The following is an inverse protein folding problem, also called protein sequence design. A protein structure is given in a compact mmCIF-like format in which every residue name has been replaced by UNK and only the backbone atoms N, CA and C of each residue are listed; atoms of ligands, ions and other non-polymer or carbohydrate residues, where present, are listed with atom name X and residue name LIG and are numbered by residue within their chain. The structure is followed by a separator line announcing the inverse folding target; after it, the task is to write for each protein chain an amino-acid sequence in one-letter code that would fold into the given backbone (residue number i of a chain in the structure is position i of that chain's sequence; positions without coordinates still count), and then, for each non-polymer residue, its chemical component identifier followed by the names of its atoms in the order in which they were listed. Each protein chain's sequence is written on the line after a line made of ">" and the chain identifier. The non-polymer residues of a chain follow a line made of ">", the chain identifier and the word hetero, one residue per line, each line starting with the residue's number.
data_IF_670823168684
#
_entry.id   IF_670823168684
#
_cell.length_a   1.000
_cell.length_b   1.000
_cell.length_c   1.000
_cell.angle_alpha   90.00
_cell.angle_beta   90.00
_cell.angle_gamma   90.00
#
_symmetry.space_group_name_H-M   'P 1'
#
loop_
_entity.id
_entity.type
_entity.pdbx_description
1 polymer ?
#
# COMPACT_ATOMS: atom_id res chain seq x y z
N UNK A 1 -35.41 -34.83 45.01
CA UNK A 1 -34.97 -33.42 44.93
C UNK A 1 -34.17 -33.05 43.92
N UNK A 2 -35.17 -31.92 43.74
CA UNK A 2 -34.48 -31.03 42.67
C UNK A 2 -33.82 -29.87 42.88
N UNK A 3 -32.60 -29.96 42.18
CA UNK A 3 -31.48 -28.93 42.10
C UNK A 3 -31.92 -27.73 41.62
N UNK A 4 -32.97 -26.93 41.97
CA UNK A 4 -32.96 -25.62 41.34
C UNK A 4 -31.92 -24.33 41.41
N UNK A 5 -31.76 -24.53 39.46
CA UNK A 5 -30.39 -23.55 39.07
C UNK A 5 -31.41 -21.94 39.78
N UNK A 6 -30.34 -21.37 40.37
CA UNK A 6 -30.06 -19.44 41.05
C UNK A 6 -29.13 -19.15 40.28
N UNK A 7 -29.81 -18.25 38.73
CA UNK A 7 -29.36 -17.62 37.98
C UNK A 7 -29.78 -16.43 38.03
N UNK A 8 -29.50 -15.12 38.30
CA UNK A 8 -29.89 -13.69 38.91
C UNK A 8 -30.16 -13.37 37.60
N UNK A 9 -31.11 -12.04 37.49
CA UNK A 9 -31.08 -11.83 35.94
C UNK A 9 -30.41 -10.67 35.66
N UNK A 10 -29.95 -9.86 34.91
CA UNK A 10 -29.08 -8.89 34.44
C UNK A 10 -29.94 -7.61 34.26
N UNK A 11 -29.34 -6.21 35.11
CA UNK A 11 -30.19 -5.25 34.73
C UNK A 11 -30.36 -4.16 33.62
N UNK A 12 -31.14 -4.12 33.65
CA UNK A 12 -31.29 -2.97 32.17
C UNK A 12 -30.19 -2.15 31.94
N UNK A 13 -29.41 -1.97 30.73
CA UNK A 13 -28.80 -0.40 30.98
C UNK A 13 -29.88 0.68 30.44
N UNK A 14 -29.23 1.86 30.91
CA UNK A 14 -30.03 3.03 31.05
C UNK A 14 -29.18 3.92 30.23
N UNK A 15 -29.89 4.74 28.62
CA UNK A 15 -29.26 5.52 27.97
C UNK A 15 -29.29 6.50 28.00
N UNK A 16 -27.73 7.36 28.58
CA UNK A 16 -28.00 8.94 28.51
C UNK A 16 -28.40 9.53 27.51
N UNK A 17 -29.37 10.07 27.58
CA UNK A 17 -30.07 11.39 26.58
C UNK A 17 -29.02 12.65 26.40
N UNK A 18 -28.40 12.73 25.70
CA UNK A 18 -27.20 13.93 25.36
C UNK A 18 -28.60 14.64 24.42
N UNK A 19 -28.21 16.16 25.31
CA UNK A 19 -29.41 16.96 25.07
C UNK A 19 -28.85 18.26 23.78
N UNK A 20 -29.33 18.96 23.22
CA UNK A 20 -29.40 20.08 22.73
C UNK A 20 -28.51 21.55 23.20
N UNK A 21 -27.93 21.96 23.37
CA UNK A 21 -27.46 22.93 23.64
C UNK A 21 -26.86 23.84 22.29
N UNK A 22 -27.98 25.24 22.61
CA UNK A 22 -27.49 26.04 21.48
C UNK A 22 -26.33 26.98 21.49
N UNK A 23 -25.71 27.29 20.42
CA UNK A 23 -24.73 28.24 20.28
C UNK A 23 -25.10 29.20 19.49
N UNK A 24 -25.05 30.55 19.94
CA UNK A 24 -25.16 31.63 19.82
C UNK A 24 -23.75 32.25 19.05
N UNK A 25 -23.78 32.96 17.88
CA UNK A 25 -22.82 34.17 17.24
C UNK A 25 -22.72 34.68 16.20
N UNK A 26 -24.10 34.93 15.40
CA UNK A 26 -23.24 36.39 14.71
C UNK A 26 -22.38 36.67 14.38
N UNK A 27 -22.46 36.96 12.72
CA UNK A 27 -21.99 37.21 12.03
C UNK A 27 -20.57 37.92 12.24
N UNK A 28 -19.47 37.90 11.09
CA UNK A 28 -18.51 39.15 10.24
C UNK A 28 -18.43 38.70 9.31
N UNK A 29 -18.85 39.16 8.41
CA UNK A 29 -18.45 38.80 6.86
C UNK A 29 -17.03 39.63 6.47
N UNK A 30 -15.83 39.10 5.96
CA UNK A 30 -14.86 39.31 5.55
C UNK A 30 -14.46 38.75 3.68
N UNK A 31 -14.51 40.17 2.73
CA UNK A 31 -14.66 39.74 2.18
C UNK A 31 -13.12 39.20 0.84
N UNK A 32 -13.71 38.99 -0.43
CA UNK A 32 -12.63 37.76 -0.68
C UNK A 32 -12.10 38.58 -2.13
N UNK A 33 -10.69 39.06 -1.95
CA UNK A 33 -10.56 39.74 -3.83
C UNK A 33 -10.68 39.39 -4.95
N UNK A 34 -11.08 39.74 -6.00
CA UNK A 34 -11.40 38.88 -7.35
C UNK A 34 -10.04 39.05 -8.08
N UNK A 35 -10.51 38.19 -8.95
CA UNK A 35 -8.83 38.15 -10.07
C UNK A 35 -9.08 39.19 -11.28
N UNK A 36 -8.15 39.88 -11.42
CA UNK A 36 -7.85 40.46 -12.46
C UNK A 36 -8.36 39.85 -13.87
N UNK A 37 -8.84 40.13 -14.52
CA UNK A 37 -9.38 40.09 -16.02
C UNK A 37 -7.44 40.33 -17.43
N UNK A 38 -7.46 39.67 -17.96
CA UNK A 38 -6.03 39.86 -18.91
C UNK A 38 -7.15 40.21 -20.46
N UNK A 39 -7.01 41.18 -21.32
CA UNK A 39 -7.55 41.35 -22.54
C UNK A 39 -6.85 40.72 -23.71
N UNK A 40 -8.10 40.58 -24.65
CA UNK A 40 -7.40 39.84 -26.09
C UNK A 40 -6.66 41.31 -26.48
N UNK A 41 -5.83 40.86 -27.42
CA UNK A 41 -5.83 41.91 -28.25
C UNK A 41 -4.84 41.38 -28.99
N UNK A 42 -5.45 41.89 -30.95
CA UNK A 42 -5.40 41.14 -31.79
C UNK A 42 -4.26 40.95 -32.98
N UNK A 43 -4.03 40.09 -33.58
CA UNK A 43 -3.30 39.42 -35.23
C UNK A 43 -2.89 41.05 -36.15
N UNK A 44 -1.57 41.42 -36.48
CA UNK A 44 -1.35 41.89 -37.79
C UNK A 44 -1.01 40.36 -38.86
N UNK A 45 -1.56 41.24 -40.03
CA UNK A 45 -0.89 40.39 -41.65
C UNK A 45 0.50 40.64 -41.83
N UNK A 46 0.73 40.44 -42.95
CA UNK A 46 1.94 40.88 -44.03
C UNK A 46 3.18 39.51 -43.88
N UNK A 47 3.77 39.41 -44.63
CA UNK A 47 4.12 39.37 -45.98
C UNK A 47 4.66 38.30 -46.82
N UNK A 48 4.43 37.87 -48.00
CA UNK A 48 5.24 37.16 -48.42
C UNK A 48 6.01 37.66 -49.14
N UNK A 49 7.70 36.74 -49.59
CA UNK A 49 7.85 36.75 -50.96
C UNK A 49 8.06 35.79 -52.04
N UNK A 50 7.25 35.46 -52.75
CA UNK A 50 7.88 35.04 -54.50
C UNK A 50 9.85 34.25 -54.50
N UNK A 51 9.45 33.21 -54.93
CA UNK A 51 9.89 32.43 -56.26
C UNK A 51 11.39 31.86 -56.06
N UNK A 52 12.00 31.09 -56.97
CA UNK A 52 11.49 30.80 -58.32
C UNK A 52 11.62 29.43 -58.53
N UNK A 53 10.60 28.59 -59.10
CA UNK A 53 11.16 27.74 -60.15
C UNK A 53 12.15 26.71 -60.88
N UNK A 54 11.87 25.35 -60.53
CA UNK A 54 13.05 24.67 -61.13
C UNK A 54 12.76 22.99 -61.42
N UNK A 55 12.07 22.37 -62.43
CA UNK A 55 12.55 21.32 -63.36
C UNK A 55 12.20 19.94 -62.57
N UNK A 56 10.79 19.22 -62.98
CA UNK A 56 11.02 17.63 -62.82
C UNK A 56 12.11 17.53 -63.98
N UNK A 57 12.64 16.02 -63.49
CA UNK A 57 12.24 14.68 -65.02
C UNK A 57 11.82 13.66 -64.44
N UNK A 58 10.78 12.99 -65.19
CA UNK A 58 11.49 11.59 -65.99
C UNK A 58 11.65 10.56 -64.86
N UNK A 59 10.65 9.61 -64.49
CA UNK A 59 10.56 8.00 -64.56
C UNK A 59 12.10 7.39 -65.19
N UNK A 60 12.26 6.88 -64.21
CA UNK A 60 13.26 5.79 -64.44
C UNK A 60 12.68 4.73 -63.49
N UNK A 61 11.71 3.83 -64.31
CA UNK A 61 12.08 2.19 -63.33
C UNK A 61 13.37 1.43 -63.38
N UNK A 62 13.96 1.38 -62.09
CA UNK A 62 14.35 0.34 -61.89
C UNK A 62 15.21 0.26 -60.44
N UNK A 63 15.21 -1.10 -60.01
CA UNK A 63 15.63 -1.78 -59.18
C UNK A 63 15.51 -1.38 -57.84
N UNK A 64 14.90 -2.37 -57.24
CA UNK A 64 14.52 -2.66 -55.90
C UNK A 64 15.51 -2.99 -55.38
N UNK A 65 15.89 -1.87 -54.45
CA UNK A 65 16.54 -2.03 -52.85
C UNK A 65 15.29 -2.11 -52.04
N UNK A 66 15.06 -2.67 -51.37
CA UNK A 66 13.91 -2.05 -49.69
C UNK A 66 15.23 -2.30 -48.95
N UNK A 67 15.56 -0.49 -49.05
CA UNK A 67 15.95 -0.15 -47.76
C UNK A 67 15.21 -0.26 -46.96
N UNK A 68 15.19 -1.32 -46.03
CA UNK A 68 14.89 -1.56 -44.38
C UNK A 68 15.62 -0.27 -44.06
N UNK A 69 15.27 0.73 -43.63
CA UNK A 69 15.44 1.33 -42.89
C UNK A 69 14.91 0.92 -41.50
N UNK A 70 15.34 -0.05 -41.01
CA UNK A 70 15.30 -0.12 -39.57
C UNK A 70 15.07 1.15 -38.72
N UNK A 71 13.91 1.56 -38.59
CA UNK A 71 13.55 2.94 -37.98
C UNK A 71 13.74 2.38 -36.05
N UNK A 72 14.86 1.52 -35.92
CA UNK A 72 15.03 1.54 -34.54
C UNK A 72 15.02 2.50 -33.55
N UNK A 73 13.47 3.62 -33.85
CA UNK A 73 13.16 4.78 -33.07
C UNK A 73 12.95 3.48 -32.31
N UNK A 74 13.65 3.11 -30.95
CA UNK A 74 12.97 2.49 -29.67
C UNK A 74 12.79 3.80 -29.19
N UNK A 75 10.90 3.75 -28.85
CA UNK A 75 10.04 4.46 -28.41
C UNK A 75 10.79 4.06 -26.91
N UNK A 76 11.61 5.31 -26.77
CA UNK A 76 11.35 6.23 -25.10
C UNK A 76 10.14 6.60 -24.74
N UNK A 77 9.39 5.52 -24.27
CA UNK A 77 8.30 5.86 -23.71
C UNK A 77 8.74 6.63 -22.61
N UNK A 78 7.96 8.06 -22.21
CA UNK A 78 8.31 8.08 -20.43
C UNK A 78 8.08 6.80 -19.74
N UNK A 79 8.20 7.39 -18.48
CA UNK A 79 8.63 6.07 -17.50
C UNK A 79 6.83 6.23 -16.88
N UNK A 80 5.73 7.34 -17.34
CA UNK A 80 5.01 7.62 -17.08
C UNK A 80 3.70 6.80 -17.70
N UNK A 81 3.99 7.03 -18.92
CA UNK A 81 3.44 6.45 -20.21
C UNK A 81 3.52 4.80 -19.89
N UNK A 82 4.48 4.09 -19.66
CA UNK A 82 4.62 2.76 -19.14
C UNK A 82 3.62 2.56 -17.73
N UNK A 83 4.09 3.54 -17.07
CA UNK A 83 3.28 2.82 -15.78
C UNK A 83 1.62 3.45 -16.09
N UNK A 84 1.30 4.05 -16.70
CA UNK A 84 -0.14 3.58 -17.46
C UNK A 84 -0.58 3.24 -18.41
N UNK A 85 0.61 2.35 -19.31
CA UNK A 85 0.16 1.45 -20.11
C UNK A 85 -0.89 0.13 -19.73
N UNK A 86 -1.91 0.21 -20.49
CA UNK A 86 -2.53 -1.18 -20.10
C UNK A 86 -4.47 -0.30 -19.31
N UNK A 87 -4.13 0.98 -19.48
CA UNK A 87 -5.54 1.62 -19.10
C UNK A 87 -6.50 1.69 -19.92
N UNK A 88 -6.20 1.48 -21.42
CA UNK A 88 -7.49 1.63 -22.70
C UNK A 88 -8.76 1.38 -22.20
N UNK A 89 -9.23 0.53 -20.74
CA UNK A 89 -10.46 -0.23 -20.48
C UNK A 89 -11.07 0.82 -19.20
N UNK A 90 -10.33 1.45 -18.47
CA UNK A 90 -10.66 2.12 -17.40
C UNK A 90 -11.33 3.47 -17.30
N UNK A 91 -12.03 3.87 -17.00
CA UNK A 91 -12.26 5.36 -16.60
C UNK A 91 -11.19 5.79 -15.51
N UNK A 92 -10.84 6.97 -15.99
CA UNK A 92 -9.06 7.45 -15.27
C UNK A 92 -10.53 8.82 -14.19
N UNK A 93 -11.39 9.03 -14.87
CA UNK A 93 -12.07 10.65 -14.44
C UNK A 93 -13.18 10.27 -13.24
N UNK A 94 -12.40 11.19 -11.97
CA UNK A 94 -13.06 10.95 -11.11
C UNK A 94 -12.65 10.45 -10.15
N UNK A 95 -11.45 9.09 -10.66
CA UNK A 95 -11.40 8.58 -9.57
C UNK A 95 -9.87 8.93 -8.32
N UNK A 96 -10.18 8.87 -7.23
CA UNK A 96 -9.14 9.16 -6.16
C UNK A 96 -7.85 8.44 -6.36
N UNK A 97 -6.57 9.01 -6.23
CA UNK A 97 -5.31 8.49 -6.13
C UNK A 97 -4.87 8.27 -5.32
N UNK A 98 -4.69 7.15 -4.18
CA UNK A 98 -4.60 6.84 -3.11
C UNK A 98 -2.64 5.98 -2.93
N UNK A 99 -1.74 6.96 -2.35
CA UNK A 99 -0.86 6.37 -2.43
C UNK A 99 -0.13 5.66 -0.74
N UNK A 100 0.72 4.18 -1.06
CA UNK A 100 0.94 3.83 0.09
C UNK A 100 2.22 3.31 0.17
N UNK A 101 3.05 3.91 1.53
CA UNK A 101 4.27 3.55 1.46
C UNK A 101 4.33 1.88 2.13
N UNK A 102 4.71 1.51 1.97
CA UNK A 102 5.37 0.29 2.48
C UNK A 102 6.32 -0.20 3.60
N UNK A 103 6.83 1.16 3.29
CA UNK A 103 7.96 0.74 4.64
C UNK A 103 8.04 0.28 5.93
N UNK A 104 8.31 -0.60 5.92
CA UNK A 104 8.34 -0.88 7.66
C UNK A 104 7.37 -1.86 7.73
N UNK A 105 6.16 -1.99 6.59
CA UNK A 105 4.42 -2.16 7.11
C UNK A 105 4.48 -4.06 6.38
N UNK A 106 3.74 -4.48 7.18
CA UNK A 106 3.56 -5.81 7.49
C UNK A 106 3.01 -6.12 5.99
N UNK A 107 3.16 -7.02 5.04
CA UNK A 107 2.97 -7.51 3.86
C UNK A 107 1.05 -7.60 4.02
N UNK A 108 1.06 -8.38 4.66
CA UNK A 108 -0.55 -9.26 4.36
C UNK A 108 -1.45 -8.14 5.03
N UNK A 109 -1.17 -6.92 5.83
CA UNK A 109 -1.80 -5.95 6.66
C UNK A 109 -1.92 -4.87 5.58
N UNK A 110 -0.44 -4.40 4.83
CA UNK A 110 -0.61 -3.61 3.92
C UNK A 110 -2.06 -4.10 2.63
N UNK A 111 -1.51 -5.40 2.31
CA UNK A 111 -2.28 -5.83 1.13
C UNK A 111 -3.97 -5.90 1.47
N UNK A 112 -4.49 -5.90 2.66
CA UNK A 112 -5.53 -6.13 3.16
C UNK A 112 -6.25 -5.01 2.61
N UNK A 113 -5.28 -3.25 3.38
CA UNK A 113 -5.93 -2.51 3.10
C UNK A 113 -6.28 -2.01 1.76
N UNK A 114 -5.10 -2.07 0.96
CA UNK A 114 -5.11 -1.89 -0.29
C UNK A 114 -6.57 -3.01 -1.38
N UNK A 115 -6.72 -3.60 -0.75
CA UNK A 115 -7.83 -4.82 -1.52
C UNK A 115 -9.24 -4.24 -1.02
N UNK A 116 -9.21 -3.40 0.05
CA UNK A 116 -10.67 -2.49 0.62
C UNK A 116 -10.72 -1.50 -0.41
N UNK A 117 -9.76 -0.88 -0.20
CA UNK A 117 -9.60 0.58 -1.69
C UNK A 117 -10.04 0.36 -2.51
N UNK A 118 -9.14 -0.39 -3.54
CA UNK A 118 -9.53 -1.28 -4.45
C UNK A 118 -11.08 -1.54 -5.27
N UNK A 119 -11.23 -2.29 -3.88
CA UNK A 119 -12.91 -2.88 -4.13
C UNK A 119 -13.53 -1.83 -3.72
N UNK A 120 -13.27 0.14 -3.10
CA UNK A 120 -13.99 1.15 -2.78
C UNK A 120 -15.26 0.57 -2.10
N UNK A 121 -14.80 -0.52 -1.28
CA UNK A 121 -15.78 -0.57 0.46
C UNK A 121 -15.41 0.76 0.97
N UNK A 122 -14.55 1.56 0.92
CA UNK A 122 -14.46 2.94 1.83
C UNK A 122 -15.29 4.11 1.75
N UNK A 123 -15.86 3.85 0.59
CA UNK A 123 -17.28 4.54 0.06
C UNK A 123 -18.25 4.16 0.42
N UNK A 124 -19.43 5.07 1.02
CA UNK A 124 -20.68 4.45 0.93
C UNK A 124 -21.26 4.06 -0.36
N UNK A 125 -21.16 4.94 -1.23
CA UNK A 125 -21.71 4.61 -2.84
C UNK A 125 -21.18 2.87 -3.20
N UNK A 126 -20.68 2.36 -2.55
CA UNK A 126 -20.30 0.92 -2.69
C UNK A 126 -21.65 -0.11 -2.56
N UNK A 127 -21.22 -0.64 -4.46
CA UNK A 127 -22.05 -1.85 -5.02
C UNK A 127 -21.22 -2.92 -5.63
N UNK A 128 -21.65 -3.97 -5.15
CA UNK A 128 -20.49 -5.19 -4.75
C UNK A 128 -20.42 -5.04 -7.20
N UNK A 129 -21.38 -5.15 -7.61
CA UNK A 129 -21.32 -5.54 -9.35
C UNK A 129 -20.86 -4.16 -9.97
N UNK A 130 -20.56 -2.96 -9.49
CA UNK A 130 -20.22 -2.07 -9.88
C UNK A 130 -18.04 -1.65 -9.50
N UNK A 131 -17.66 -1.41 -10.17
CA UNK A 131 -16.33 -0.89 -10.34
C UNK A 131 -16.05 0.90 -10.09
N UNK A 132 -16.01 0.75 -8.89
CA UNK A 132 -16.11 2.19 -7.92
C UNK A 132 -14.92 1.99 -7.35
N UNK A 133 -13.94 1.57 -7.59
CA UNK A 133 -12.77 1.38 -6.57
C UNK A 133 -11.26 2.46 -7.07
N UNK A 134 -11.20 3.05 -6.38
CA UNK A 134 -10.05 3.69 -6.23
C UNK A 134 -8.57 3.47 -6.59
N UNK A 135 -7.44 4.16 -7.39
CA UNK A 135 -6.24 3.83 -7.89
C UNK A 135 -5.34 3.82 -6.73
N UNK A 136 -4.65 3.06 -6.74
CA UNK A 136 -3.77 2.67 -5.53
C UNK A 136 -2.30 2.81 -6.06
N UNK A 137 -1.45 3.61 -5.17
CA UNK A 137 0.15 3.49 -5.79
C UNK A 137 1.03 2.79 -4.63
N UNK A 138 1.93 1.84 -4.76
CA UNK A 138 2.31 1.18 -3.77
C UNK A 138 4.12 1.72 -3.84
N UNK A 139 4.29 2.45 -2.80
CA UNK A 139 6.08 3.20 -2.97
C UNK A 139 7.16 1.66 -1.85
N UNK A 140 8.19 2.30 -2.38
CA UNK A 140 8.96 1.17 -1.69
C UNK A 140 8.99 -0.54 -1.22
N UNK A 141 8.43 -1.20 -2.37
CA UNK A 141 8.16 -2.86 -2.62
C UNK A 141 9.48 -3.50 -1.87
N UNK A 142 10.59 -2.89 -1.88
CA UNK A 142 12.03 -3.47 -1.32
C UNK A 142 12.02 -3.31 0.11
N UNK A 143 11.36 -2.56 0.87
CA UNK A 143 11.37 -2.18 2.42
C UNK A 143 10.20 -2.67 2.93
N UNK A 144 9.67 -3.78 2.34
CA UNK A 144 8.43 -4.81 3.45
C UNK A 144 8.92 -5.26 4.31
N UNK A 145 7.88 -5.50 5.60
CA UNK A 145 8.72 -6.54 6.62
C UNK A 145 7.27 -7.74 6.46
N UNK A 146 8.26 -8.81 6.93
CA UNK A 146 7.33 -9.91 6.64
C UNK A 146 7.94 -10.80 8.09
N UNK A 147 6.80 -11.08 8.91
CA UNK A 147 7.33 -11.62 10.31
C UNK A 147 7.64 -12.93 10.40
N UNK A 148 8.41 -12.82 11.41
CA UNK A 148 9.03 -14.72 11.45
C UNK A 148 10.00 -15.58 10.58
N UNK A 149 10.14 -16.51 10.55
CA UNK A 149 10.71 -17.36 9.25
C UNK A 149 10.43 -17.24 7.73
N UNK A 150 9.17 -16.48 7.50
CA UNK A 150 8.74 -16.89 6.57
C UNK A 150 9.61 -16.18 5.04
N UNK A 151 9.99 -15.82 5.70
CA UNK A 151 11.71 -15.44 4.68
C UNK A 151 11.87 -16.54 3.88
N UNK A 152 12.43 -17.23 4.78
CA UNK A 152 12.96 -18.99 4.09
C UNK A 152 12.03 -19.98 3.48
N UNK A 153 10.76 -19.71 4.70
CA UNK A 153 10.00 -20.68 4.73
C UNK A 153 8.79 -20.82 3.67
N UNK A 154 8.61 -19.33 3.33
CA UNK A 154 7.39 -19.35 2.18
C UNK A 154 7.77 -19.87 0.69
N UNK A 155 7.27 -20.94 0.26
CA UNK A 155 7.84 -21.18 -1.17
C UNK A 155 6.15 -20.62 -2.19
N UNK A 156 6.61 -20.26 -3.36
CA UNK A 156 5.76 -20.11 -4.33
C UNK A 156 5.35 -20.93 -5.07
N UNK A 157 4.47 -21.57 -5.69
CA UNK A 157 4.80 -22.71 -6.75
C UNK A 157 3.81 -22.18 -7.66
N UNK A 158 4.08 -22.94 -8.99
CA UNK A 158 3.14 -22.57 -10.06
C UNK A 158 3.28 -23.75 -11.02
N UNK A 159 2.64 -23.89 -11.57
CA UNK A 159 3.19 -25.40 -12.79
C UNK A 159 2.49 -24.82 -14.20
N UNK A 160 3.09 -25.02 -15.39
CA UNK A 160 3.29 -24.86 -16.35
C UNK A 160 2.27 -25.59 -17.57
N UNK A 161 1.73 -26.75 -16.75
CA UNK A 161 0.40 -27.31 -17.66
C UNK A 161 0.70 -28.88 -18.30
N UNK A 162 2.00 -28.20 -19.26
CA UNK A 162 2.39 -28.66 -20.49
C UNK A 162 2.36 -30.31 -20.11
N UNK A 163 3.24 -30.41 -19.26
CA UNK A 163 4.18 -31.63 -18.73
C UNK A 163 3.93 -31.94 -17.36
N UNK A 164 4.10 -33.24 -17.41
CA UNK A 164 3.71 -34.09 -15.55
C UNK A 164 5.01 -33.52 -14.97
N UNK A 165 5.13 -33.36 -13.69
CA UNK A 165 6.39 -33.37 -13.00
C UNK A 165 6.71 -32.09 -12.86
N UNK A 166 6.53 -30.77 -13.56
CA UNK A 166 7.20 -29.62 -13.49
C UNK A 166 6.68 -28.76 -13.01
N UNK A 167 6.67 -29.52 -11.45
CA UNK A 167 6.26 -28.18 -10.29
C UNK A 167 7.55 -27.08 -10.18
N UNK A 168 7.44 -25.88 -10.51
CA UNK A 168 8.33 -24.82 -10.22
C UNK A 168 7.83 -24.18 -9.03
N UNK A 169 8.86 -24.14 -8.17
CA UNK A 169 9.11 -23.24 -6.64
C UNK A 169 10.22 -22.53 -6.41
N UNK A 170 9.48 -21.50 -5.78
CA UNK A 170 10.54 -20.43 -5.60
C UNK A 170 10.89 -19.78 -4.35
N UNK A 171 11.33 -19.64 -3.38
CA UNK A 171 11.63 -19.08 -1.96
C UNK A 171 11.07 -17.79 -1.72
N UNK A 172 10.23 -16.96 -0.78
CA UNK A 172 10.22 -15.97 -0.45
C UNK A 172 11.13 -14.86 -0.96
N UNK A 173 12.63 -14.86 -0.18
CA UNK A 173 14.18 -14.52 -0.63
C UNK A 173 13.93 -14.11 -1.60
N UNK A 174 13.95 -15.77 -2.48
CA UNK A 174 14.78 -15.32 -4.34
C UNK A 174 13.74 -14.20 -4.66
N UNK A 175 12.73 -14.62 -4.82
CA UNK A 175 11.19 -13.72 -5.22
C UNK A 175 11.75 -12.26 -4.85
N UNK A 176 11.80 -11.55 -3.94
CA UNK A 176 12.40 -10.67 -2.92
C UNK A 176 13.21 -9.51 -3.69
N UNK A 177 14.40 -10.73 -4.11
CA UNK A 177 15.66 -10.38 -4.95
C UNK A 177 15.53 -10.45 -6.25
N UNK A 178 14.70 -11.16 -7.13
CA UNK A 178 14.29 -11.06 -8.51
C UNK A 178 13.35 -9.73 -8.51
N UNK A 179 12.27 -9.82 -7.98
CA UNK A 179 11.29 -8.82 -8.42
C UNK A 179 10.00 -8.73 -6.69
N UNK A 180 10.46 -7.63 -6.51
CA UNK A 180 9.49 -7.04 -5.00
C UNK A 180 8.27 -7.36 -4.99
N UNK A 181 8.05 -5.94 -6.55
CA UNK A 181 6.98 -5.79 -7.03
C UNK A 181 5.80 -7.01 -6.94
N UNK A 182 6.39 -8.37 -7.67
CA UNK A 182 4.97 -9.67 -7.90
C UNK A 182 4.95 -10.13 -6.29
N UNK A 183 5.77 -9.67 -4.98
CA UNK A 183 5.28 -10.21 -4.41
C UNK A 183 3.75 -9.35 -3.64
N UNK A 184 3.91 -8.33 -3.70
CA UNK A 184 2.72 -7.76 -3.47
C UNK A 184 1.67 -7.68 -4.29
N UNK A 185 1.76 -7.83 -5.20
CA UNK A 185 0.41 -7.94 -6.72
C UNK A 185 0.23 -9.41 -6.19
N UNK A 186 1.13 -10.24 -6.30
CA UNK A 186 0.39 -11.89 -6.16
C UNK A 186 -0.46 -11.45 -4.44
N UNK A 187 0.07 -10.72 -3.57
CA UNK A 187 -0.80 -11.00 -2.38
C UNK A 187 -1.87 -9.89 -2.10
N UNK A 188 -2.32 -9.05 -3.29
CA UNK A 188 -3.15 -8.17 -3.40
C UNK A 188 -4.33 -9.03 -4.29
N UNK A 189 -3.37 -9.77 -5.58
CA UNK A 189 -4.82 -10.26 -5.97
C UNK A 189 -5.33 -11.89 -5.47
N UNK A 190 -4.86 -12.40 -4.66
CA UNK A 190 -5.63 -13.11 -4.10
C UNK A 190 -6.13 -12.71 -2.55
N UNK A 191 -6.09 -11.66 -2.18
CA UNK A 191 -7.34 -10.80 -1.39
C UNK A 191 -8.32 -10.44 -2.35
N UNK A 192 -8.79 -10.12 -3.13
CA UNK A 192 -9.77 -9.70 -4.33
C UNK A 192 -10.60 -10.96 -4.79
N UNK A 193 -11.96 -10.72 -5.16
CA UNK A 193 -13.08 -11.63 -5.29
C UNK A 193 -12.60 -12.37 -6.51
N UNK A 194 -12.94 -13.97 -6.60
CA UNK A 194 -12.83 -13.88 -7.81
C UNK A 194 -13.83 -14.15 -8.57
N UNK A 195 -13.54 -12.99 -9.55
CA UNK A 195 -14.46 -12.38 -10.74
C UNK A 195 -14.13 -11.81 -11.65
N UNK A 196 -15.21 -11.84 -12.67
CA UNK A 196 -14.30 -11.25 -13.46
C UNK A 196 -14.11 -9.93 -13.70
N UNK A 197 -14.34 -9.04 -13.23
CA UNK A 197 -13.84 -7.72 -12.56
C UNK A 197 -12.25 -7.95 -11.69
N UNK A 198 -11.83 -8.97 -11.62
CA UNK A 198 -10.73 -8.73 -10.30
C UNK A 198 -9.29 -8.33 -11.13
N UNK A 199 -9.37 -8.49 -12.43
CA UNK A 199 -8.71 -8.40 -13.25
C UNK A 199 -8.66 -6.94 -13.60
N UNK A 200 -9.76 -6.28 -13.79
CA UNK A 200 -9.76 -4.71 -13.84
C UNK A 200 -9.77 -3.95 -12.64
N UNK A 201 -9.80 -4.60 -11.25
CA UNK A 201 -8.95 -4.16 -10.15
C UNK A 201 -7.69 -4.37 -9.92
N UNK A 202 -7.02 -5.42 -10.61
CA UNK A 202 -5.65 -5.23 -10.29
C UNK A 202 -4.65 -4.60 -11.38
N UNK A 203 -5.85 -3.92 -12.64
CA UNK A 203 -4.82 -2.98 -13.38
C UNK A 203 -4.71 -1.41 -12.51
N UNK A 204 -5.69 -1.28 -11.71
CA UNK A 204 -5.57 -0.20 -10.81
C UNK A 204 -4.63 -0.18 -9.94
N UNK A 205 -4.04 -1.12 -9.73
CA UNK A 205 -2.65 -1.18 -8.86
C UNK A 205 -1.61 -1.05 -9.55
N UNK A 206 -0.67 0.13 -9.24
CA UNK A 206 0.38 0.13 -9.66
C UNK A 206 1.49 -0.02 -8.17
N UNK A 207 3.00 -0.58 -8.55
CA UNK A 207 3.49 -0.59 -7.40
C UNK A 207 4.79 -0.46 -8.15
N UNK A 208 5.54 0.56 -6.94
CA UNK A 208 7.28 0.49 -7.35
C UNK A 208 7.95 -0.28 -6.71
N UNK A 209 8.92 -0.36 -6.98
CA UNK A 209 10.17 -0.72 -5.80
C UNK A 209 10.90 0.11 -5.72
N UNK A 210 11.29 1.26 -5.73
CA UNK A 210 11.39 2.51 -5.13
C UNK A 210 10.61 3.64 -4.52
N UNK A 211 11.13 4.70 -4.11
CA UNK A 211 9.87 5.77 -4.07
C UNK A 211 9.23 6.76 -4.11
N UNK A 212 10.07 6.35 -5.63
CA UNK A 212 9.54 7.63 -6.73
C UNK A 212 8.74 6.86 -7.77
N UNK A 213 7.77 8.04 -7.94
CA UNK A 213 6.07 7.67 -8.65
C UNK A 213 6.13 8.90 -9.76
N UNK A 214 5.95 8.18 -11.09
CA UNK A 214 5.99 9.13 -12.40
C UNK A 214 4.20 10.18 -12.24
N UNK A 215 3.48 10.01 -11.27
CA UNK A 215 2.46 10.52 -11.44
C UNK A 215 2.34 12.09 -10.87
N UNK A 216 3.12 12.63 -10.79
CA UNK A 216 3.55 14.32 -10.10
C UNK A 216 1.93 14.84 -10.67
N UNK A 217 1.57 14.85 -11.33
CA UNK A 217 -0.20 15.91 -12.51
C UNK A 217 -1.09 15.61 -11.31
N UNK A 218 -0.79 14.78 -10.59
CA UNK A 218 -2.24 14.30 -9.84
C UNK A 218 -2.63 14.70 -8.68
N UNK A 219 -3.72 15.16 -8.00
CA UNK A 219 -3.92 15.15 -6.60
C UNK A 219 -3.85 13.38 -5.96
N UNK A 220 -2.57 13.87 -5.20
CA UNK A 220 -2.12 12.25 -4.50
C UNK A 220 -2.58 12.60 -3.09
N UNK A 221 -3.71 11.56 -2.35
CA UNK A 221 -4.34 11.30 -0.98
C UNK A 221 -3.25 10.31 -0.40
N UNK A 222 -2.36 10.52 0.31
CA UNK A 222 -1.46 9.55 1.37
C UNK A 222 -2.25 8.76 2.35
N UNK A 223 -1.95 7.65 1.94
CA UNK A 223 -2.99 6.66 2.88
C UNK A 223 -2.25 6.16 4.33
N UNK A 224 -2.70 6.78 5.47
CA UNK A 224 -1.82 6.41 6.86
C UNK A 224 -2.99 5.35 7.09
N UNK A 225 -2.24 4.48 7.73
CA UNK A 225 -2.60 2.95 7.82
C UNK A 225 -3.61 2.67 9.60
N UNK A 226 -4.43 2.58 9.49
CA UNK A 226 -5.53 2.75 10.76
C UNK A 226 -3.98 2.33 12.50
N UNK A 227 -4.24 2.57 13.30
CA UNK A 227 -3.04 2.82 14.44
C UNK A 227 -3.50 1.18 15.02
N UNK A 228 -2.28 0.27 14.65
CA UNK A 228 -2.72 -0.93 15.48
C UNK A 228 -2.78 -1.33 17.00
N UNK A 229 -3.60 -1.41 17.66
CA UNK A 229 -3.75 -2.26 18.80
C UNK A 229 -2.93 -3.62 19.04
N UNK A 230 -1.56 -3.30 19.26
CA UNK A 230 -0.91 -4.03 19.50
C UNK A 230 -1.18 -4.68 20.76
N UNK A 231 -1.84 -5.87 20.91
CA UNK A 231 -1.50 -7.12 22.53
C UNK A 231 -0.17 -7.12 22.82
N UNK A 232 -0.22 -6.43 24.18
CA UNK A 232 0.96 -6.73 24.37
C UNK A 232 1.53 -8.30 24.48
N UNK A 233 2.83 -8.59 24.78
CA UNK A 233 3.78 -9.72 24.71
C UNK A 233 2.10 -10.71 25.41
N UNK A 234 2.10 -12.01 24.54
CA UNK A 234 1.45 -13.22 25.42
C UNK A 234 2.62 -13.51 26.44
N UNK A 235 1.04 -14.09 27.33
CA UNK A 235 1.55 -14.04 28.57
C UNK A 235 2.35 -15.00 28.95
N UNK A 236 2.97 -15.86 28.19
CA UNK A 236 4.10 -16.68 29.01
C UNK A 236 5.51 -16.21 28.74
N UNK A 237 5.73 -15.49 27.69
CA UNK A 237 7.41 -14.48 27.88
C UNK A 237 6.86 -13.15 29.16
N UNK A 238 6.26 -12.80 29.17
CA UNK A 238 6.00 -12.01 30.49
C UNK A 238 5.87 -12.90 31.44
N UNK A 239 5.35 -13.86 32.12
CA UNK A 239 5.46 -15.05 32.82
C UNK A 239 6.79 -15.75 33.13
N UNK A 240 7.13 -15.71 31.89
CA UNK A 240 8.91 -16.14 32.00
C UNK A 240 9.95 -14.87 32.71
N UNK A 241 9.59 -14.12 32.35
CA UNK A 241 10.76 -12.84 32.62
C UNK A 241 10.10 -12.55 34.40
N UNK A 242 8.93 -12.49 34.74
CA UNK A 242 8.80 -12.38 36.16
C UNK A 242 9.26 -13.16 36.98
N UNK A 243 9.28 -14.55 36.59
CA UNK A 243 9.84 -15.60 36.98
C UNK A 243 11.18 -15.76 36.99
N UNK A 244 12.34 -15.09 35.82
CA UNK A 244 13.47 -15.15 36.19
C UNK A 244 13.64 -13.95 37.30
N UNK A 245 13.52 -13.08 36.96
CA UNK A 245 13.46 -11.79 37.79
C UNK A 245 13.21 -12.32 39.62
N UNK A 246 11.97 -13.02 39.74
CA UNK A 246 11.84 -13.87 41.38
C UNK A 246 13.18 -14.45 41.52
N UNK A 247 13.56 -15.29 40.52
CA UNK A 247 14.40 -16.26 40.90
C UNK A 247 15.58 -15.49 41.50
N UNK A 248 16.08 -14.53 40.25
CA UNK A 248 17.46 -13.47 40.57
C UNK A 248 17.40 -12.75 42.20
N UNK A 249 16.10 -12.13 42.42
CA UNK A 249 15.77 -11.99 43.82
C UNK A 249 15.94 -12.59 44.66
N UNK A 250 15.46 -13.77 44.76
CA UNK A 250 15.35 -15.28 45.73
C UNK A 250 17.10 -15.24 45.58
N UNK A 251 17.88 -15.27 44.95
CA UNK A 251 19.10 -15.71 44.96
C UNK A 251 20.05 -14.24 45.56
N UNK A 252 19.77 -13.14 44.79
CA UNK A 252 20.48 -11.97 45.85
C UNK A 252 20.45 -11.90 47.61
N UNK A 253 18.40 -12.22 47.52
CA UNK A 253 18.43 -12.12 48.85
C UNK A 253 19.09 -13.38 49.76
N UNK A 254 19.48 -14.75 49.16
CA UNK A 254 20.10 -15.61 50.13
C UNK A 254 21.73 -15.34 49.82
N UNK A 255 21.99 -14.54 49.37
CA UNK A 255 23.47 -14.40 49.16
C UNK A 255 23.94 -13.25 50.06
N UNK A 256 22.61 -12.02 50.48
CA UNK A 256 23.08 -10.88 51.58
C UNK A 256 22.91 -11.80 52.68
N UNK A 257 21.28 -12.65 52.79
CA UNK A 257 21.41 -13.70 54.26
C UNK A 257 22.87 -14.39 54.48
N UNK A 258 23.51 -14.81 53.84
CA UNK A 258 24.90 -15.56 53.76
C UNK A 258 25.64 -14.41 54.15
N UNK A 259 26.33 -13.43 53.40
CA UNK A 259 26.85 -12.22 54.20
C UNK A 259 26.83 -11.94 54.90
N UNK A 260 25.15 -11.64 55.64
CA UNK A 260 24.98 -11.19 56.98
C UNK A 260 24.81 -11.86 58.02
N UNK A 261 25.34 -13.82 58.02
CA UNK A 261 25.34 -14.65 58.70
C UNK A 261 27.13 -14.45 58.52
N UNK A 262 27.77 -14.31 57.72
CA UNK A 262 29.53 -14.53 57.31
C UNK A 262 30.08 -13.22 59.01
N UNK A 263 29.47 -11.74 58.37
CA UNK A 263 29.39 -10.83 59.09
C UNK A 263 29.10 -10.92 61.10
N UNK A 264 28.24 -11.37 60.89
CA UNK A 264 27.32 -11.71 62.63
C UNK A 264 28.23 -12.65 63.31
N UNK A 265 28.88 -13.77 62.76
CA UNK A 265 30.21 -14.49 63.46
C UNK A 265 31.33 -13.87 63.65
N UNK A 266 31.87 -13.01 62.91
CA UNK A 266 32.96 -11.90 62.74
C UNK A 266 33.28 -11.42 63.97
N UNK A 267 31.47 -10.82 64.57
CA UNK A 267 31.63 -9.56 65.13
C UNK A 267 31.69 -10.48 66.20
N UNK A 268 30.85 -11.71 66.62
CA UNK A 268 31.16 -12.67 68.45
C UNK A 268 32.63 -13.03 68.36
N UNK A 269 33.25 -13.31 67.41
CA UNK A 269 34.94 -13.81 67.76
C UNK A 269 35.85 -12.53 67.97
N UNK A 270 35.06 -11.67 67.56
CA UNK A 270 36.12 -10.14 67.82
C UNK A 270 35.72 -9.90 69.57
#
# INVERSE_FOLDING_TARGET
>A
VAFASSRSPPAPLVRPQFGTAAAKSTSELGPSPAPATRPSLPLPLLLLPEGPAGCLPSLVLRTRRRARIRCTAGLHRKPEEKALAGLRRIDLEGLRWRVFDAKGQVLGRLASQIAVVLQGKDKPTYAPHVEAGDMCIVLNAKDICVTGRKMTDKIYYWHTGRYIGHLKERKLKDQMAKDPTEVIRKAVMRMLPRNKLRDDRDRKLRIFAEGEHPFHDRPLEPFIMPPRQVREMRPRARRAMIRAQKKDQDREAKKAEGEAAKNGKAAVAA
#
